data_IF_996106060242
#
_entry.id   IF_996106060242
#
_cell.length_a   1.000
_cell.length_b   1.000
_cell.length_c   1.000
_cell.angle_alpha   90.00
_cell.angle_beta   90.00
_cell.angle_gamma   90.00
#
_symmetry.space_group_name_H-M   'P 1'
#
loop_
_entity.id
_entity.type
_entity.pdbx_description
1 polymer ?
#
# COMPACT_ATOMS: atom_id res chain seq x y z
N UNK A 1 14.90 -13.36 -11.88
CA UNK A 1 13.61 -11.65 -11.68
C UNK A 1 12.79 -12.20 -10.61
N UNK A 2 13.16 -10.70 -9.80
CA UNK A 2 12.29 -10.98 -8.41
C UNK A 2 11.10 -11.11 -8.96
N UNK A 3 10.18 -12.01 -8.67
CA UNK A 3 8.29 -11.29 -8.67
C UNK A 3 8.64 -11.40 -7.45
N UNK A 4 7.71 -10.12 -7.32
CA UNK A 4 7.05 -9.49 -6.32
C UNK A 4 5.64 -10.10 -6.07
N UNK A 5 5.64 -10.52 -4.95
CA UNK A 5 4.20 -11.34 -5.31
C UNK A 5 3.44 -10.77 -3.94
N UNK A 6 3.67 -10.31 -2.84
CA UNK A 6 2.81 -9.63 -1.70
C UNK A 6 2.96 -7.71 -1.70
N UNK A 7 1.76 -7.05 -2.03
CA UNK A 7 2.31 -5.96 -1.76
C UNK A 7 1.45 -5.12 -0.52
N UNK A 8 2.29 -4.49 0.20
CA UNK A 8 1.57 -3.77 1.05
C UNK A 8 0.89 -2.15 0.10
N UNK A 9 -0.09 -1.59 0.34
CA UNK A 9 -0.31 -0.41 -0.20
C UNK A 9 -0.61 0.81 0.98
N UNK A 10 0.18 2.07 0.89
CA UNK A 10 -0.22 2.83 1.56
C UNK A 10 -0.93 3.72 1.50
N UNK A 11 -2.36 3.88 1.47
CA UNK A 11 -2.93 4.83 0.18
C UNK A 11 -3.16 6.58 1.25
N UNK A 12 -2.46 7.18 0.44
CA UNK A 12 -2.78 8.51 0.88
C UNK A 12 -3.96 9.68 0.51
N UNK A 13 -4.54 8.70 -0.53
CA UNK A 13 -5.13 9.66 -1.10
C UNK A 13 -6.39 10.62 -0.48
N UNK A 14 -7.00 11.78 -0.36
CA UNK A 14 -7.59 12.43 0.39
C UNK A 14 -9.13 12.79 -0.35
N UNK A 15 -9.08 13.23 -1.65
CA UNK A 15 -9.93 12.97 -2.36
C UNK A 15 -9.94 12.23 -4.18
N UNK A 16 -11.27 11.69 -4.45
CA UNK A 16 -11.34 11.43 -5.72
C UNK A 16 -11.04 9.60 -6.23
N UNK A 17 -9.69 9.63 -6.41
CA UNK A 17 -9.36 8.31 -6.41
C UNK A 17 -8.54 7.18 -5.44
N UNK A 18 -9.05 6.63 -5.62
CA UNK A 18 -8.44 5.22 -4.41
C UNK A 18 -7.40 3.95 -5.37
N UNK A 19 -6.50 3.93 -5.39
CA UNK A 19 -5.60 2.69 -5.70
C UNK A 19 -6.34 1.47 -5.87
N UNK A 20 -6.26 0.98 -6.88
CA UNK A 20 -6.67 -0.16 -7.44
C UNK A 20 -5.61 -0.97 -7.83
N UNK A 21 -5.30 -2.27 -7.94
CA UNK A 21 -4.33 -3.14 -8.84
C UNK A 21 -5.10 -3.27 -10.05
N UNK A 22 -4.59 -3.09 -10.74
CA UNK A 22 -5.38 -3.72 -12.22
C UNK A 22 -5.39 -5.17 -12.39
N UNK A 23 -6.12 -5.61 -12.97
CA UNK A 23 -6.78 -7.19 -13.57
C UNK A 23 -5.41 -7.83 -13.79
N UNK A 24 -4.44 -7.19 -14.90
CA UNK A 24 -3.34 -7.44 -15.02
C UNK A 24 -1.97 -8.20 -13.96
N UNK A 25 -2.05 -7.02 -13.27
CA UNK A 25 -0.74 -7.31 -12.16
C UNK A 25 -1.55 -8.70 -10.99
N UNK A 26 -3.08 -8.39 -10.57
CA UNK A 26 -3.80 -10.18 -10.49
C UNK A 26 -2.85 -11.30 -10.68
N UNK A 27 -3.22 -10.88 -12.39
CA UNK A 27 -3.31 -12.48 -13.04
C UNK A 27 -1.52 -12.94 -13.33
N UNK A 28 -0.80 -11.50 -13.15
CA UNK A 28 0.94 -12.22 -13.23
C UNK A 28 1.24 -12.39 -11.39
N UNK A 29 -0.02 -12.71 -10.57
CA UNK A 29 0.64 -13.56 -9.36
C UNK A 29 1.12 -11.87 -8.48
N UNK A 30 0.40 -10.99 -8.44
CA UNK A 30 0.87 -9.86 -7.49
C UNK A 30 -0.51 -9.90 -6.61
N UNK A 31 -0.63 -9.92 -5.59
CA UNK A 31 -1.76 -10.21 -4.37
C UNK A 31 -1.19 -8.92 -3.20
N UNK A 32 -2.65 -7.98 -3.40
CA UNK A 32 -2.64 -7.05 -2.21
C UNK A 32 -2.55 -7.65 -0.67
N UNK A 33 -1.75 -7.60 0.12
CA UNK A 33 -1.97 -8.16 1.43
C UNK A 33 -2.08 -7.34 2.21
N UNK A 34 -1.77 -6.04 2.26
CA UNK A 34 -1.90 -5.34 3.33
C UNK A 34 -1.86 -3.60 3.13
N UNK A 35 -3.17 -2.82 3.69
CA UNK A 35 -3.68 -1.62 3.05
C UNK A 35 -3.13 -0.61 4.49
N UNK A 36 -2.37 0.48 4.68
CA UNK A 36 -2.58 1.56 5.67
C UNK A 36 -3.49 2.27 4.77
N UNK A 37 -4.72 3.02 5.46
CA UNK A 37 -5.12 4.38 5.31
C UNK A 37 -4.30 5.79 5.95
N UNK A 38 -3.65 6.41 4.90
CA UNK A 38 -3.19 7.74 5.61
C UNK A 38 -3.92 8.66 5.00
N UNK A 39 -4.80 8.26 4.58
CA UNK A 39 -6.16 9.39 3.99
C UNK A 39 -7.10 9.82 4.74
N UNK A 40 -8.47 10.48 3.90
CA UNK A 40 -9.46 10.52 4.80
C UNK A 40 -10.29 9.49 4.78
N UNK A 41 -10.68 8.58 4.36
CA UNK A 41 -11.63 7.31 3.81
C UNK A 41 -11.68 6.54 5.17
N UNK A 42 -12.68 6.08 5.78
CA UNK A 42 -12.99 5.09 6.77
C UNK A 42 -12.46 3.78 6.91
N UNK A 43 -12.11 3.62 7.66
CA UNK A 43 -11.99 1.98 8.09
C UNK A 43 -12.40 1.49 7.05
N UNK A 44 -14.01 1.26 7.50
CA UNK A 44 -15.32 0.41 6.71
C UNK A 44 -15.34 0.97 5.39
N UNK A 45 -15.05 1.64 5.03
CA UNK A 45 -14.90 2.15 3.12
C UNK A 45 -13.57 1.31 2.82
N UNK A 46 -12.52 1.56 3.21
CA UNK A 46 -11.54 0.59 3.16
C UNK A 46 -11.64 -0.67 3.32
N UNK A 47 -12.26 -1.76 3.89
CA UNK A 47 -12.53 -2.69 3.93
C UNK A 47 -13.19 -3.39 2.96
N UNK A 48 -14.49 -2.25 2.46
CA UNK A 48 -15.09 -2.66 1.26
C UNK A 48 -14.17 -2.70 -0.41
N UNK A 49 -13.29 -1.53 -0.02
CA UNK A 49 -12.11 -1.38 -1.39
C UNK A 49 -11.63 -2.95 -1.48
N UNK A 50 -11.02 -2.74 -0.26
CA UNK A 50 -10.00 -4.04 -0.44
C UNK A 50 -10.33 -5.17 0.44
N UNK A 51 -11.50 -5.67 0.10
CA UNK A 51 -11.56 -7.14 0.71
C UNK A 51 -10.99 -7.88 1.10
N UNK A 52 -9.64 -8.41 0.19
CA UNK A 52 -9.18 -9.29 0.20
C UNK A 52 -7.35 -9.11 1.08
N UNK A 53 -7.57 -8.03 1.21
CA UNK A 53 -6.94 -7.03 1.81
C UNK A 53 -6.92 -6.78 3.28
N UNK A 54 -5.84 -6.79 4.27
CA UNK A 54 -5.47 -6.68 5.57
C UNK A 54 -5.91 -4.95 5.90
N UNK A 55 -6.75 -4.50 5.93
CA UNK A 55 -6.40 -2.90 6.71
C UNK A 55 -6.08 -2.97 7.88
N UNK A 56 -5.05 -2.14 8.06
CA UNK A 56 -3.99 -2.43 9.27
C UNK A 56 -3.88 -0.49 9.61
N UNK A 57 -3.47 -0.48 10.79
CA UNK A 57 -3.25 0.93 11.72
C UNK A 57 -1.83 1.74 11.17
N UNK A 58 -0.95 0.89 11.53
CA UNK A 58 0.37 1.11 11.72
C UNK A 58 1.35 1.01 10.82
N UNK A 59 2.23 1.93 10.07
CA UNK A 59 3.25 1.63 8.92
C UNK A 59 3.72 0.37 8.69
N UNK A 60 4.31 0.04 10.06
CA UNK A 60 5.47 -1.01 10.52
C UNK A 60 4.93 -2.56 10.64
N UNK A 61 3.35 -2.32 10.56
CA UNK A 61 2.36 -3.63 10.29
C UNK A 61 2.73 -4.13 8.32
N UNK A 62 3.05 -2.72 7.71
CA UNK A 62 3.54 -3.07 6.25
C UNK A 62 5.08 -3.43 6.22
N UNK A 63 5.63 -2.54 6.45
CA UNK A 63 7.24 -2.31 6.42
C UNK A 63 8.09 -3.00 7.09
N UNK A 64 7.80 -4.15 8.26
CA UNK A 64 8.17 -5.02 8.63
C UNK A 64 7.96 -6.02 8.67
N UNK A 65 6.76 -6.53 7.88
CA UNK A 65 6.54 -7.44 7.45
C UNK A 65 7.38 -8.21 6.26
N UNK A 66 8.26 -9.04 6.77
CA UNK A 66 8.68 -10.19 5.73
C UNK A 66 8.17 -10.65 4.83
N UNK A 67 6.84 -10.77 4.66
CA UNK A 67 6.34 -11.38 3.74
C UNK A 67 6.01 -10.53 2.48
N UNK A 68 5.95 -9.13 3.00
CA UNK A 68 5.55 -8.10 1.95
C UNK A 68 6.76 -7.57 1.45
N UNK A 69 6.73 -8.02 -0.60
CA UNK A 69 7.67 -8.22 -1.53
C UNK A 69 8.02 -6.84 -1.74
N UNK A 70 6.67 -6.14 -1.63
CA UNK A 70 6.88 -4.15 -2.60
C UNK A 70 5.65 -3.65 -1.53
N UNK A 71 6.82 -2.23 -1.39
CA UNK A 71 5.22 -1.55 -0.72
C UNK A 71 5.19 -0.06 -1.98
N UNK A 72 3.78 0.17 -2.30
CA UNK A 72 3.50 1.16 -2.95
C UNK A 72 2.64 1.85 -2.46
N UNK A 73 2.87 3.27 -2.49
CA UNK A 73 2.87 4.52 -1.71
C UNK A 73 1.35 5.30 -2.83
N UNK A 74 0.17 5.58 -2.78
CA UNK A 74 -0.43 6.27 -3.73
C UNK A 74 -0.81 7.44 -3.44
N UNK A 75 -0.26 8.55 -4.48
CA UNK A 75 -0.89 9.63 -4.12
C UNK A 75 -0.69 10.63 -3.40
N UNK A 76 0.78 10.39 -2.82
CA UNK A 76 1.63 11.21 -1.56
C UNK A 76 1.58 12.90 -2.09
N UNK A 77 0.80 13.11 -1.02
CA UNK A 77 0.65 14.86 -1.13
C UNK A 77 1.60 15.28 -0.20
N UNK A 78 2.39 16.79 -0.35
CA UNK A 78 3.18 17.30 0.24
C UNK A 78 3.83 16.78 1.82
N UNK A 79 2.68 16.45 2.43
CA UNK A 79 2.76 16.05 3.99
C UNK A 79 3.34 15.02 4.24
N UNK A 80 2.96 13.93 3.11
CA UNK A 80 3.81 12.35 3.13
C UNK A 80 5.34 12.14 2.81
N UNK A 81 5.91 13.21 3.05
CA UNK A 81 7.53 13.57 2.99
C UNK A 81 8.05 12.38 4.00
N UNK A 82 7.63 12.48 5.28
CA UNK A 82 8.05 12.14 6.53
C UNK A 82 7.47 10.19 6.06
N UNK A 83 6.53 10.16 5.87
CA UNK A 83 5.68 8.56 5.07
C UNK A 83 6.92 8.25 4.71
N UNK A 84 7.01 8.72 3.25
CA UNK A 84 7.60 8.39 2.07
C UNK A 84 9.03 7.98 2.46
N UNK A 85 9.77 9.11 3.33
CA UNK A 85 11.06 8.42 3.75
C UNK A 85 10.84 7.53 4.84
N UNK A 86 10.27 7.02 5.41
CA UNK A 86 9.80 6.06 6.43
C UNK A 86 9.97 4.30 5.71
N UNK A 87 9.43 4.51 4.50
CA UNK A 87 8.87 3.40 3.96
C UNK A 87 10.27 3.29 2.76
N UNK A 88 11.17 4.40 2.66
CA UNK A 88 12.46 4.38 1.83
C UNK A 88 13.26 3.71 2.59
N UNK A 89 13.19 4.02 3.90
CA UNK A 89 14.53 3.43 5.31
C UNK A 89 14.23 1.94 5.47
N UNK A 90 12.94 1.52 5.29
CA UNK A 90 12.83 0.08 5.68
C UNK A 90 13.55 -0.68 4.83
N UNK A 91 14.45 -0.82 3.64
CA UNK A 91 14.83 -1.49 2.80
C UNK A 91 13.97 -2.63 1.63
N UNK A 92 12.60 -1.94 1.76
CA UNK A 92 12.04 -2.51 1.05
C UNK A 92 11.83 -2.07 -0.48
N UNK A 93 11.66 -2.77 -1.46
CA UNK A 93 11.56 -1.81 -2.62
C UNK A 93 10.34 -1.35 -2.69
N UNK A 94 10.26 -0.08 -3.42
CA UNK A 94 9.21 1.28 -2.97
C UNK A 94 8.74 1.40 -4.57
N UNK A 95 7.34 1.80 -4.80
CA UNK A 95 6.77 2.18 -6.15
C UNK A 95 5.88 3.36 -5.58
N UNK A 96 6.03 4.27 -5.73
CA UNK A 96 5.02 5.80 -6.33
C UNK A 96 4.05 6.04 -7.08
N UNK A 97 3.25 5.96 -6.79
CA UNK A 97 1.82 5.98 -7.79
C UNK A 97 0.98 7.03 -7.58
#
# INVERSE_FOLDING_TARGET
MDTFKNIGLVECSKSGKIFQLGTTSTIQGYNLKKVLINGTISEGLARNLYPEAEVVQELEAITQDASIDLVIISAPQGYDRTLVSEVMQSGKPVRIV
#
